data_IF_852788085314
#
_entry.id   IF_852788085314
#
_cell.length_a   1.000
_cell.length_b   1.000
_cell.length_c   1.000
_cell.angle_alpha   90.00
_cell.angle_beta   90.00
_cell.angle_gamma   90.00
#
_symmetry.space_group_name_H-M   'P 1'
#
loop_
_entity.id
_entity.type
_entity.pdbx_description
1 polymer ?
#
# COMPACT_ATOMS: atom_id res chain seq x y z
N UNK A 1 8.92 37.42 24.27
CA UNK A 1 9.33 37.83 22.92
C UNK A 1 10.03 36.63 22.65
N UNK A 2 11.17 36.55 22.85
CA UNK A 2 11.96 35.47 22.48
C UNK A 2 11.66 34.07 22.32
N UNK A 3 10.79 33.31 23.62
CA UNK A 3 10.40 32.09 23.07
C UNK A 3 8.85 32.09 22.30
N UNK A 4 8.30 32.94 21.96
CA UNK A 4 7.34 33.40 20.85
C UNK A 4 7.76 33.22 19.10
N UNK A 5 9.06 34.13 19.55
CA UNK A 5 9.76 34.09 18.15
C UNK A 5 10.60 33.38 18.01
N UNK A 6 10.76 32.16 18.47
CA UNK A 6 11.79 30.83 18.33
C UNK A 6 10.50 29.99 17.76
N UNK A 7 9.02 30.18 18.71
CA UNK A 7 7.98 29.38 18.22
C UNK A 7 7.63 29.73 16.72
N UNK A 8 7.32 30.63 16.42
CA UNK A 8 6.89 31.28 15.20
C UNK A 8 7.90 31.29 14.42
N UNK A 9 9.27 30.76 14.24
CA UNK A 9 10.45 30.61 13.33
C UNK A 9 10.44 29.17 13.34
N UNK A 10 10.08 28.15 14.10
CA UNK A 10 10.63 27.23 14.05
C UNK A 10 9.04 26.20 13.29
N UNK A 11 7.60 27.24 13.64
CA UNK A 11 6.38 26.91 12.68
C UNK A 11 6.91 26.72 11.12
N UNK A 12 7.71 28.47 10.84
CA UNK A 12 7.96 29.00 9.94
C UNK A 12 9.01 27.66 8.92
N UNK A 13 9.60 27.65 9.37
CA UNK A 13 10.59 26.52 8.37
C UNK A 13 9.83 24.82 9.04
N UNK A 14 8.80 24.22 9.60
CA UNK A 14 8.15 23.36 9.28
C UNK A 14 7.14 23.77 8.66
N UNK A 15 6.62 24.84 8.04
CA UNK A 15 5.63 24.70 6.91
C UNK A 15 6.18 24.95 5.30
N UNK A 16 7.36 25.35 5.48
CA UNK A 16 8.17 25.33 4.53
C UNK A 16 8.84 24.11 4.10
N UNK A 17 8.94 22.84 4.57
CA UNK A 17 9.32 21.60 4.65
C UNK A 17 8.33 20.89 4.09
N UNK A 18 7.19 20.86 5.14
CA UNK A 18 5.83 20.38 4.48
C UNK A 18 5.15 20.82 3.22
N UNK A 19 5.67 22.36 2.45
CA UNK A 19 5.25 23.06 1.50
C UNK A 19 6.41 21.87 0.48
N UNK A 20 7.31 21.88 0.37
CA UNK A 20 8.23 21.09 -0.55
C UNK A 20 8.58 19.49 -0.28
N UNK A 21 7.66 18.76 0.73
CA UNK A 21 7.38 17.54 0.62
C UNK A 21 6.35 17.04 -0.19
N UNK A 22 5.02 18.42 -0.36
CA UNK A 22 3.88 18.54 -1.21
C UNK A 22 3.98 18.19 -2.42
N UNK A 23 5.12 19.61 -2.86
CA UNK A 23 5.85 19.48 -4.21
C UNK A 23 6.38 18.70 -4.65
N UNK A 24 7.19 17.73 -3.89
CA UNK A 24 7.74 16.41 -4.03
C UNK A 24 6.82 15.10 -4.69
N UNK A 25 5.53 14.89 -3.43
CA UNK A 25 4.67 13.86 -3.46
C UNK A 25 4.32 14.10 -4.99
N UNK A 26 3.74 15.16 -5.81
CA UNK A 26 3.25 15.87 -6.88
C UNK A 26 3.80 15.05 -8.37
N UNK A 27 5.98 15.97 -8.02
CA UNK A 27 6.71 15.52 -8.84
C UNK A 27 6.72 14.27 -9.09
N UNK A 28 6.93 13.14 -8.10
CA UNK A 28 7.18 11.64 -7.72
C UNK A 28 6.02 10.88 -8.71
N UNK A 29 4.35 11.29 -8.22
CA UNK A 29 3.06 11.00 -8.98
C UNK A 29 2.80 11.40 -10.23
N UNK A 30 3.45 12.09 -10.54
CA UNK A 30 3.57 12.42 -12.56
C UNK A 30 4.88 11.70 -12.91
N UNK A 31 5.95 11.37 -12.78
CA UNK A 31 6.87 10.32 -12.78
C UNK A 31 6.22 8.66 -13.46
N UNK A 32 5.51 8.59 -11.76
CA UNK A 32 5.13 7.14 -12.13
C UNK A 32 3.65 7.23 -13.29
N UNK A 33 3.11 8.16 -13.55
CA UNK A 33 1.54 7.97 -14.87
C UNK A 33 3.14 7.85 -16.13
N UNK A 34 3.60 8.80 -16.12
CA UNK A 34 4.48 8.93 -17.58
C UNK A 34 4.95 7.31 -17.77
N UNK A 35 5.99 6.98 -16.53
CA UNK A 35 6.42 5.39 -16.77
C UNK A 35 5.36 4.24 -17.01
N UNK A 36 3.84 4.65 -16.27
CA UNK A 36 2.82 3.71 -16.23
C UNK A 36 2.05 3.66 -17.38
N UNK A 37 2.13 4.85 -18.40
CA UNK A 37 1.60 4.97 -19.64
C UNK A 37 1.68 3.87 -20.70
N UNK A 38 0.62 3.12 -20.84
CA UNK A 38 0.28 1.49 -21.31
C UNK A 38 0.59 0.70 -20.37
N UNK A 39 0.65 0.92 -19.27
CA UNK A 39 1.07 -0.67 -18.45
C UNK A 39 0.18 -1.76 -18.08
N UNK A 40 -1.28 -1.80 -19.23
CA UNK A 40 -1.77 -2.90 -18.95
C UNK A 40 -1.13 -4.01 -20.30
N UNK A 41 -0.32 -3.56 -20.93
CA UNK A 41 0.96 -4.58 -21.65
C UNK A 41 2.18 -4.82 -21.28
N UNK A 42 2.32 -3.88 -19.88
CA UNK A 42 3.79 -4.03 -19.62
C UNK A 42 3.81 -5.39 -18.39
N UNK A 43 4.79 -6.56 -18.90
CA UNK A 43 5.14 -7.31 -17.82
C UNK A 43 5.30 -6.87 -15.91
N UNK A 44 4.39 -6.63 -15.39
CA UNK A 44 4.78 -7.11 -14.03
C UNK A 44 6.47 -6.90 -12.77
N UNK A 45 7.51 -7.44 -13.99
CA UNK A 45 8.65 -7.74 -13.76
C UNK A 45 9.27 -6.14 -14.86
N UNK A 46 8.71 -6.02 -16.27
CA UNK A 46 9.51 -4.78 -16.73
C UNK A 46 9.99 -3.60 -16.25
N UNK A 47 10.99 -3.04 -16.55
CA UNK A 47 12.10 -2.28 -15.98
C UNK A 47 11.13 -0.60 -16.31
N UNK A 48 10.05 -0.51 -16.51
CA UNK A 48 8.93 0.64 -15.99
C UNK A 48 8.35 0.11 -15.15
N UNK A 49 7.96 -0.81 -14.61
CA UNK A 49 6.97 -0.89 -13.47
C UNK A 49 8.35 -1.00 -12.16
N UNK A 50 9.16 -1.09 -12.53
CA UNK A 50 10.34 -0.91 -11.58
C UNK A 50 10.51 0.21 -11.73
N UNK A 51 10.71 1.26 -12.26
CA UNK A 51 10.66 2.81 -12.42
C UNK A 51 9.36 3.33 -11.48
N UNK A 52 8.43 2.52 -12.19
CA UNK A 52 7.46 3.45 -11.28
C UNK A 52 7.68 3.27 -9.60
N UNK A 53 7.46 1.97 -9.55
CA UNK A 53 7.15 1.59 -7.89
C UNK A 53 8.81 2.32 -7.17
N UNK A 54 9.60 2.61 -7.84
CA UNK A 54 10.94 3.58 -7.71
C UNK A 54 9.91 4.95 -6.50
N UNK A 55 9.31 5.63 -8.15
CA UNK A 55 8.72 6.52 -7.82
C UNK A 55 7.79 6.98 -6.75
N UNK A 56 7.20 5.40 -6.72
CA UNK A 56 5.75 5.16 -5.97
C UNK A 56 6.14 5.09 -3.95
N UNK A 57 7.79 4.61 -3.95
CA UNK A 57 8.45 4.76 -2.92
C UNK A 57 8.40 5.73 -2.25
N UNK A 58 9.38 6.58 -3.05
CA UNK A 58 9.46 7.98 -2.73
C UNK A 58 8.65 9.15 -2.46
N UNK A 59 7.47 9.04 -2.97
CA UNK A 59 6.04 9.53 -2.78
C UNK A 59 6.05 9.51 -1.37
N UNK A 60 5.38 7.61 -1.43
CA UNK A 60 4.98 7.23 -0.50
C UNK A 60 5.89 7.91 1.06
N UNK A 61 6.99 7.79 1.07
CA UNK A 61 8.14 8.17 2.49
C UNK A 61 7.59 9.64 2.70
N UNK A 62 7.25 10.60 1.73
CA UNK A 62 6.83 12.04 1.70
C UNK A 62 5.58 11.77 2.42
N UNK A 63 4.70 11.20 1.73
CA UNK A 63 3.05 11.01 2.51
C UNK A 63 3.43 10.89 3.98
N UNK A 64 3.63 9.62 4.14
CA UNK A 64 4.12 9.44 5.42
C UNK A 64 4.96 10.42 6.61
N UNK A 65 6.08 10.56 6.35
CA UNK A 65 6.82 11.86 6.45
C UNK A 65 5.70 13.03 7.50
N UNK A 66 4.50 13.46 6.54
CA UNK A 66 4.07 14.52 6.58
C UNK A 66 2.70 13.67 7.70
N UNK A 67 2.61 12.48 7.45
CA UNK A 67 1.65 12.04 8.52
C UNK A 67 1.88 11.80 10.30
N UNK A 68 3.05 11.57 9.78
CA UNK A 68 4.19 11.58 11.18
C UNK A 68 4.14 12.93 12.04
N UNK A 69 4.17 13.82 11.18
CA UNK A 69 4.12 15.41 11.38
C UNK A 69 2.74 15.74 11.94
N UNK A 70 1.61 15.32 11.65
CA UNK A 70 0.14 15.47 12.13
C UNK A 70 0.21 14.28 13.25
N UNK A 71 0.89 13.50 13.07
CA UNK A 71 0.07 12.59 14.36
C UNK A 71 1.28 13.60 15.91
N UNK A 72 2.89 13.75 15.50
CA UNK A 72 2.92 14.83 16.48
C UNK A 72 2.51 15.96 17.01
N UNK A 73 2.09 16.50 16.24
CA UNK A 73 1.28 18.05 16.34
C UNK A 73 -0.17 17.48 16.92
N UNK A 74 -0.50 16.68 16.20
CA UNK A 74 -2.43 16.28 17.15
C UNK A 74 -2.20 15.73 18.92
N UNK A 75 -0.94 15.60 19.40
CA UNK A 75 -0.71 15.95 20.74
C UNK A 75 -1.05 17.42 21.49
N UNK A 76 -0.36 18.48 20.83
CA UNK A 76 -0.48 19.41 21.17
C UNK A 76 -1.27 20.96 20.96
N UNK A 77 -1.96 20.36 19.45
CA UNK A 77 -2.59 21.77 18.66
C UNK A 77 -4.46 21.42 19.67
N UNK A 78 -4.38 22.99 19.26
CA UNK A 78 -5.95 22.86 19.59
C UNK A 78 -6.83 22.30 18.60
N UNK A 79 -8.02 21.96 19.39
CA UNK A 79 -9.42 21.54 18.57
C UNK A 79 -9.93 22.38 17.50
N UNK A 80 -9.97 23.58 17.83
CA UNK A 80 -10.41 24.62 17.47
C UNK A 80 -9.77 25.08 16.14
N UNK A 81 -8.51 24.35 15.76
CA UNK A 81 -7.59 24.66 14.62
C UNK A 81 -7.49 23.50 13.87
N UNK A 82 -7.25 23.71 12.81
CA UNK A 82 -6.69 22.47 11.93
C UNK A 82 -5.11 22.46 12.53
N UNK A 83 -4.26 21.55 12.25
CA UNK A 83 -3.01 21.59 11.98
C UNK A 83 -2.37 21.85 11.05
N UNK A 84 -1.25 22.48 11.25
CA UNK A 84 -0.79 23.22 9.60
C UNK A 84 -0.26 22.45 8.68
N UNK A 85 -0.13 20.97 9.16
CA UNK A 85 -0.04 19.95 7.85
C UNK A 85 -1.46 19.82 6.92
N UNK A 86 -2.36 20.02 7.70
CA UNK A 86 -3.82 19.44 7.40
C UNK A 86 -4.07 21.06 6.68
N UNK A 87 -3.65 22.12 7.05
CA UNK A 87 -4.10 23.15 5.76
C UNK A 87 -2.90 23.51 4.96
N UNK A 88 -1.30 23.28 5.19
CA UNK A 88 -0.73 23.38 4.13
C UNK A 88 -1.60 22.38 2.75
N UNK A 89 -1.93 21.25 3.18
CA UNK A 89 -2.51 20.60 2.31
C UNK A 89 -3.54 20.83 1.21
N UNK A 90 -4.29 21.71 2.09
CA UNK A 90 -5.82 22.61 1.73
C UNK A 90 -4.76 23.87 0.49
N UNK A 91 -4.31 23.98 1.15
CA UNK A 91 -4.03 25.61 0.51
C UNK A 91 -3.03 25.13 -1.08
N UNK A 92 -1.98 23.95 -0.67
CA UNK A 92 -1.24 23.44 -2.07
C UNK A 92 -2.69 22.75 -3.10
N UNK A 93 -3.42 22.61 -2.61
CA UNK A 93 -4.51 22.09 -3.54
C UNK A 93 -5.51 23.27 -4.05
N UNK A 94 -5.66 24.05 -3.05
CA UNK A 94 -6.31 24.95 -4.32
C UNK A 94 -5.37 25.73 -5.09
N UNK A 95 -3.78 25.59 -5.01
CA UNK A 95 -3.15 26.08 -6.33
C UNK A 95 -3.18 25.11 -7.34
N UNK A 96 -2.94 24.04 -7.05
CA UNK A 96 -3.25 22.49 -8.43
C UNK A 96 -4.25 22.71 -9.03
N UNK A 97 -5.82 22.66 -7.93
CA UNK A 97 -6.88 23.06 -8.47
C UNK A 97 -7.15 24.11 -9.92
N UNK A 98 -6.35 25.08 -9.44
CA UNK A 98 -6.27 26.11 -10.87
C UNK A 98 -5.41 25.71 -12.45
N UNK A 99 -4.31 24.89 -11.84
CA UNK A 99 -3.56 24.19 -12.92
C UNK A 99 -3.76 22.85 -13.25
N UNK A 100 -3.38 21.84 -12.87
CA UNK A 100 -3.80 20.75 -13.52
C UNK A 100 -4.41 19.94 -12.60
N UNK A 101 -5.61 19.85 -12.48
CA UNK A 101 -6.82 19.42 -11.22
C UNK A 101 -6.52 17.51 -11.04
N UNK A 102 -5.35 17.13 -12.15
CA UNK A 102 -5.26 15.76 -12.22
C UNK A 102 -3.80 15.29 -10.62
N UNK A 103 -3.03 16.39 -11.02
CA UNK A 103 -2.25 16.26 -9.98
C UNK A 103 -2.87 16.16 -8.70
N UNK A 104 -3.81 16.60 -8.12
CA UNK A 104 -4.79 16.06 -6.98
C UNK A 104 -4.89 14.94 -6.44
N UNK A 105 -4.63 13.97 -7.52
CA UNK A 105 -4.64 12.26 -7.44
C UNK A 105 -3.33 12.07 -6.24
N UNK A 106 -2.38 12.83 -6.29
CA UNK A 106 -1.39 12.66 -5.91
C UNK A 106 -1.58 12.38 -4.25
N UNK A 107 -2.63 13.13 -3.66
CA UNK A 107 -3.04 13.42 -2.41
C UNK A 107 -3.99 12.60 -1.97
N UNK A 108 -4.60 11.61 -2.70
CA UNK A 108 -5.76 11.12 -2.17
C UNK A 108 -5.84 10.07 -0.70
N UNK A 109 -4.59 9.18 -0.64
CA UNK A 109 -4.12 9.01 0.80
C UNK A 109 -3.96 9.47 2.15
N UNK A 110 -2.93 10.74 1.09
CA UNK A 110 -3.10 12.01 2.45
C UNK A 110 -4.51 12.82 3.21
N UNK A 111 -4.98 13.08 2.03
CA UNK A 111 -5.96 13.91 2.52
C UNK A 111 -7.04 13.00 3.81
N UNK A 112 -6.98 11.29 2.35
CA UNK A 112 -8.44 10.68 3.76
C UNK A 112 -7.61 10.90 5.31
N UNK A 113 -6.23 10.08 5.51
CA UNK A 113 -5.58 10.05 6.79
C UNK A 113 -5.38 11.37 7.84
N UNK A 114 -5.33 12.65 7.09
CA UNK A 114 -4.77 13.91 7.27
C UNK A 114 -6.70 14.08 8.19
N UNK A 115 -7.41 13.93 7.36
CA UNK A 115 -8.82 13.63 7.82
C UNK A 115 -9.31 13.11 9.20
N UNK A 116 -8.55 12.01 8.69
CA UNK A 116 -9.02 10.94 10.06
C UNK A 116 -7.93 11.51 11.44
N UNK A 117 -7.26 12.19 11.12
CA UNK A 117 -6.39 12.52 12.58
C UNK A 117 -7.13 13.52 12.97
N UNK A 118 -7.88 14.07 12.40
CA UNK A 118 -8.00 15.35 12.27
C UNK A 118 -9.51 14.88 13.31
N UNK A 119 -10.50 14.21 12.87
CA UNK A 119 -11.15 13.72 13.72
C UNK A 119 -11.17 12.87 14.93
N UNK A 120 -10.28 12.05 14.63
CA UNK A 120 -10.27 11.37 15.88
C UNK A 120 -9.29 12.27 17.32
N UNK A 121 -8.28 13.51 16.88
CA UNK A 121 -8.51 14.41 17.69
C UNK A 121 -9.77 15.46 18.76
N UNK A 122 -10.63 15.01 17.88
CA UNK A 122 -11.84 15.76 17.92
C UNK A 122 -12.41 17.23 17.47
N UNK A 123 -11.70 17.17 16.10
CA UNK A 123 -11.61 18.73 15.82
C UNK A 123 -13.30 18.59 15.34
N UNK A 124 -14.07 19.91 15.31
CA UNK A 124 -15.33 19.89 14.67
C UNK A 124 -15.51 19.96 13.52
N UNK A 125 -16.66 19.73 13.04
CA UNK A 125 -17.24 19.59 11.57
C UNK A 125 -16.79 20.95 11.18
N UNK A 126 -17.04 22.10 11.58
CA UNK A 126 -16.32 23.11 11.07
C UNK A 126 -15.08 23.28 10.75
N UNK A 127 -13.94 23.12 11.65
CA UNK A 127 -12.78 22.78 11.21
C UNK A 127 -12.67 22.27 10.62
N UNK A 128 -13.19 20.91 10.31
CA UNK A 128 -12.39 20.44 9.00
C UNK A 128 -12.91 19.96 7.56
N UNK A 129 -14.18 20.65 7.63
CA UNK A 129 -14.78 21.08 6.84
C UNK A 129 -14.26 20.99 4.74
N UNK A 130 -13.28 22.00 4.83
CA UNK A 130 -12.52 22.73 3.63
C UNK A 130 -11.55 21.03 3.23
N UNK A 131 -11.34 20.07 4.64
CA UNK A 131 -10.50 18.83 4.24
C UNK A 131 -11.64 17.99 3.52
N UNK A 132 -12.57 17.99 3.97
CA UNK A 132 -14.02 17.03 3.69
C UNK A 132 -14.10 17.54 2.69
N UNK A 133 -14.13 18.73 2.13
CA UNK A 133 -14.25 19.45 0.92
C UNK A 133 -13.50 18.72 -0.28
N UNK A 134 -11.85 18.53 -0.11
CA UNK A 134 -10.54 18.57 -0.43
C UNK A 134 -10.89 16.96 -0.84
N UNK A 135 -11.67 15.94 -0.12
CA UNK A 135 -11.76 14.59 -0.13
C UNK A 135 -12.62 14.34 -1.07
N UNK A 136 -13.93 14.91 -1.06
CA UNK A 136 -15.06 14.90 -1.99
C UNK A 136 -14.62 15.62 -3.70
N UNK A 137 -13.82 16.84 -3.78
CA UNK A 137 -13.10 17.02 -5.07
C UNK A 137 -12.80 16.26 -5.36
N UNK A 138 -11.53 15.18 -4.71
CA UNK A 138 -10.18 14.28 -4.78
C UNK A 138 -11.57 13.23 -5.59
N UNK A 139 -12.47 12.58 -4.79
CA UNK A 139 -13.37 11.59 -5.58
C UNK A 139 -14.26 12.02 -6.77
N UNK A 140 -14.40 13.24 -7.05
CA UNK A 140 -14.83 13.76 -8.24
C UNK A 140 -14.16 13.16 -9.41
N UNK A 141 -13.04 14.25 -9.35
CA UNK A 141 -11.43 14.22 -10.08
C UNK A 141 -11.21 12.90 -10.37
N UNK A 142 -11.42 11.98 -9.80
CA UNK A 142 -11.14 10.25 -9.62
C UNK A 142 -12.12 9.85 -10.60
N UNK A 143 -13.29 10.03 -10.29
CA UNK A 143 -14.48 9.37 -11.44
C UNK A 143 -14.34 10.35 -12.31
N UNK A 144 -13.81 11.70 -12.54
CA UNK A 144 -13.75 11.91 -14.38
C UNK A 144 -12.73 11.47 -14.81
N UNK A 145 -11.56 10.87 -14.44
CA UNK A 145 -10.55 10.32 -15.30
C UNK A 145 -10.35 9.06 -15.46
N UNK A 146 -11.30 8.35 -14.60
CA UNK A 146 -11.95 6.60 -14.35
C UNK A 146 -11.91 6.24 -15.91
N UNK A 147 -12.84 7.17 -16.75
CA UNK A 147 -13.02 6.24 -18.05
C UNK A 147 -12.00 6.64 -18.74
N UNK A 148 -10.89 7.70 -18.95
CA UNK A 148 -9.70 7.38 -19.63
C UNK A 148 -8.41 6.78 -18.99
N UNK A 149 -8.48 6.46 -18.09
CA UNK A 149 -7.26 5.78 -17.18
C UNK A 149 -7.92 4.18 -17.79
N UNK A 150 -8.89 3.99 -18.20
CA UNK A 150 -9.61 2.44 -17.74
C UNK A 150 -9.56 2.02 -19.56
N UNK A 151 -9.68 3.22 -20.43
CA UNK A 151 -9.31 3.02 -21.63
C UNK A 151 -8.03 2.92 -22.34
N UNK A 152 -6.40 3.43 -21.37
CA UNK A 152 -5.58 2.89 -21.47
C UNK A 152 -4.89 1.40 -21.01
N UNK A 153 -6.26 1.13 -20.40
CA UNK A 153 -5.81 -0.38 -19.87
C UNK A 153 -6.22 -1.47 -20.85
N UNK A 154 -7.60 -1.01 -21.45
CA UNK A 154 -8.63 -1.94 -22.11
C UNK A 154 -9.06 -1.22 -23.29
N UNK A 155 -9.32 -1.07 -24.93
CA UNK A 155 -9.48 -0.09 -25.77
C UNK A 155 -10.65 -0.52 -26.04
N UNK A 156 -12.00 0.51 -25.94
CA UNK A 156 -12.81 1.09 -26.75
C UNK A 156 -13.71 2.27 -26.28
N UNK A 157 -13.48 3.28 -26.95
CA UNK A 157 -14.73 4.32 -27.25
C UNK A 157 -15.47 5.20 -25.78
N UNK A 158 -16.25 6.19 -26.23
CA UNK A 158 -15.85 7.91 -26.02
C UNK A 158 -17.22 8.49 -25.03
N UNK A 159 -17.72 9.49 -24.20
CA UNK A 159 -17.62 10.49 -23.82
C UNK A 159 -17.38 11.26 -23.06
N UNK A 160 -17.45 12.81 -22.39
CA UNK A 160 -16.50 13.24 -21.99
C UNK A 160 -17.42 13.91 -21.07
N UNK A 161 -16.59 14.64 -19.77
CA UNK A 161 -17.65 15.86 -19.26
C UNK A 161 -16.87 16.73 -18.65
N UNK A 162 -17.13 17.93 -19.13
CA UNK A 162 -16.08 19.16 -19.33
C UNK A 162 -15.78 19.97 -17.72
N UNK A 163 -15.57 19.41 -16.46
CA UNK A 163 -15.40 20.01 -15.23
C UNK A 163 -13.81 20.25 -14.86
N UNK A 164 -12.71 18.89 -15.61
CA UNK A 164 -11.83 19.29 -15.62
C UNK A 164 -10.86 19.14 -16.80
N UNK A 165 -9.52 19.37 -16.73
CA UNK A 165 -8.84 18.97 -18.23
C UNK A 165 -8.79 17.72 -18.63
N UNK A 166 -8.39 17.27 -19.86
CA UNK A 166 -8.79 15.93 -20.46
C UNK A 166 -7.55 15.28 -19.65
N UNK A 167 -7.56 13.83 -19.39
CA UNK A 167 -6.64 13.22 -19.14
C UNK A 167 -5.26 12.88 -20.66
N UNK A 168 -5.61 12.81 -21.75
CA UNK A 168 -4.79 13.40 -23.05
C UNK A 168 -4.00 14.49 -22.69
N UNK A 169 -4.45 15.68 -22.70
CA UNK A 169 -4.16 16.66 -22.53
C UNK A 169 -3.19 16.94 -21.25
N UNK A 170 -3.49 16.18 -20.18
CA UNK A 170 -2.65 15.77 -18.84
C UNK A 170 -1.52 15.08 -18.96
N UNK A 171 -1.61 13.99 -19.77
CA UNK A 171 -0.44 13.65 -20.29
C UNK A 171 0.23 13.64 -21.19
N UNK A 172 -0.25 14.61 -22.59
CA UNK A 172 1.13 15.34 -23.20
C UNK A 172 1.23 16.55 -22.56
N UNK A 173 0.94 16.81 -21.30
CA UNK A 173 1.42 17.99 -20.48
C UNK A 173 2.71 17.19 -19.97
N UNK A 174 3.00 16.15 -19.15
CA UNK A 174 3.53 15.15 -18.27
C UNK A 174 4.70 14.84 -19.46
N UNK A 175 4.24 14.35 -20.59
CA UNK A 175 5.22 13.73 -21.10
C UNK A 175 6.32 15.06 -22.22
N UNK A 176 5.71 16.46 -21.89
CA UNK A 176 6.66 17.28 -22.27
C UNK A 176 7.35 17.49 -21.34
N UNK A 177 7.28 17.74 -19.80
CA UNK A 177 8.01 17.83 -18.82
C UNK A 177 9.00 16.63 -18.23
N UNK A 178 8.49 15.63 -18.36
CA UNK A 178 9.49 14.31 -18.25
C UNK A 178 9.77 13.77 -19.70
N UNK A 179 11.10 12.89 -19.50
CA UNK A 179 11.55 12.10 -20.56
C UNK A 179 11.47 10.70 -19.99
N UNK A 180 10.75 9.79 -21.07
CA UNK A 180 10.83 8.75 -20.38
C UNK A 180 12.14 7.92 -20.30
N UNK A 181 13.15 8.26 -21.51
CA UNK A 181 14.03 7.27 -21.13
C UNK A 181 15.19 7.84 -20.00
N UNK A 182 14.86 9.00 -19.71
CA UNK A 182 15.66 9.57 -18.35
C UNK A 182 15.55 8.94 -17.23
N UNK A 183 13.68 9.02 -16.92
CA UNK A 183 12.84 8.48 -15.76
C UNK A 183 13.58 7.02 -15.90
N UNK A 184 13.65 5.84 -17.04
CA UNK A 184 14.15 4.68 -16.56
C UNK A 184 15.66 4.64 -16.43
N UNK A 185 16.72 5.53 -16.51
CA UNK A 185 17.91 5.86 -16.18
C UNK A 185 18.65 6.55 -14.90
N UNK A 186 17.13 7.01 -14.14
CA UNK A 186 17.36 7.88 -12.72
C UNK A 186 17.56 6.61 -12.04
N UNK A 187 16.72 5.47 -12.17
CA UNK A 187 16.43 4.18 -11.30
C UNK A 187 17.88 3.16 -11.36
N UNK A 188 18.85 2.79 -12.60
CA UNK A 188 19.89 2.38 -12.93
C UNK A 188 20.89 2.70 -12.10
N UNK A 189 21.18 3.30 -11.22
CA UNK A 189 22.68 4.07 -10.66
C UNK A 189 22.94 3.12 -9.37
N UNK A 190 21.86 2.66 -9.06
CA UNK A 190 22.19 1.94 -7.95
C UNK A 190 21.49 0.26 -7.23
N UNK A 191 23.09 -0.48 -7.12
CA UNK A 191 22.53 -2.03 -6.86
C UNK A 191 21.39 -2.61 -6.01
N UNK A 192 20.39 -1.92 -6.57
CA UNK A 192 19.22 -2.93 -6.00
C UNK A 192 18.86 -4.01 -6.55
N UNK A 193 19.05 -5.19 -6.67
CA UNK A 193 18.85 -6.00 -6.87
C UNK A 193 17.48 -6.47 -6.99
N UNK A 194 16.61 -6.14 -7.76
CA UNK A 194 15.24 -6.73 -7.56
C UNK A 194 15.97 -7.87 -7.60
N UNK A 195 15.17 -9.12 -7.22
CA UNK A 195 15.35 -10.64 -8.22
C UNK A 195 14.65 -11.09 -9.22
N UNK A 196 15.03 -10.30 -10.24
CA UNK A 196 14.36 -10.80 -11.61
C UNK A 196 14.09 -12.67 -11.17
N UNK A 197 13.44 -13.00 -10.64
CA UNK A 197 12.80 -14.64 -10.65
C UNK A 197 12.42 -14.08 -12.19
N UNK A 198 13.47 -14.67 -13.10
CA UNK A 198 13.33 -15.45 -13.99
C UNK A 198 11.90 -16.68 -13.71
N UNK A 199 10.54 -16.19 -14.17
CA UNK A 199 9.79 -17.41 -14.27
C UNK A 199 10.11 -18.93 -13.71
N UNK A 200 10.32 -19.15 -12.53
CA UNK A 200 10.96 -20.66 -11.88
C UNK A 200 9.87 -21.72 -12.72
N UNK A 201 10.34 -21.63 -13.82
CA UNK A 201 9.08 -22.32 -14.75
C UNK A 201 9.92 -22.58 -15.93
N UNK A 202 10.92 -22.08 -16.40
CA UNK A 202 12.05 -22.18 -17.67
C UNK A 202 13.30 -23.30 -16.94
N UNK A 203 13.33 -23.55 -15.32
CA UNK A 203 14.73 -23.96 -14.96
C UNK A 203 14.00 -25.63 -14.49
N UNK A 204 13.10 -25.92 -15.19
CA UNK A 204 12.83 -27.56 -15.16
C UNK A 204 13.09 -28.37 -16.14
N UNK A 205 14.60 -28.38 -15.64
CA UNK A 205 15.66 -29.50 -15.53
C UNK A 205 17.03 -28.91 -15.47
N UNK A 206 17.62 -29.42 -14.66
CA UNK A 206 19.21 -29.57 -14.07
C UNK A 206 19.34 -30.40 -12.67
N UNK A 207 18.82 -31.79 -12.57
CA UNK A 207 19.52 -32.79 -11.51
C UNK A 207 20.29 -32.20 -10.24
N UNK A 208 19.83 -33.18 -9.04
CA UNK A 208 19.60 -33.65 -7.85
C UNK A 208 21.62 -33.38 -7.61
N UNK A 209 21.34 -33.17 -6.03
CA UNK A 209 22.75 -33.50 -5.31
C UNK A 209 23.67 -32.50 -4.55
N UNK A 210 23.25 -31.90 -3.88
CA UNK A 210 24.20 -31.88 -2.60
C UNK A 210 23.81 -31.11 -1.32
N UNK A 211 23.22 -32.39 -0.24
CA UNK A 211 22.99 -31.82 0.61
C UNK A 211 23.91 -31.70 2.22
N UNK A 212 24.38 -30.50 1.78
CA UNK A 212 25.37 -29.55 2.79
C UNK A 212 25.23 -28.23 2.89
N UNK A 213 24.30 -27.93 1.76
CA UNK A 213 23.79 -26.53 2.04
C UNK A 213 23.18 -25.71 3.19
N UNK A 214 24.27 -24.57 4.28
CA UNK A 214 23.37 -24.25 5.32
C UNK A 214 22.03 -23.41 4.79
N UNK A 215 21.04 -23.72 5.59
CA UNK A 215 19.85 -24.23 4.63
C UNK A 215 19.47 -22.35 4.78
N UNK A 216 19.26 -22.27 3.30
CA UNK A 216 18.97 -20.92 3.39
C UNK A 216 17.46 -20.08 4.01
N UNK A 217 17.63 -18.91 3.47
CA UNK A 217 16.64 -18.36 4.46
C UNK A 217 15.19 -18.70 3.67
N UNK A 218 14.37 -19.14 3.99
CA UNK A 218 12.86 -19.74 4.42
C UNK A 218 11.99 -18.51 3.40
N UNK A 219 11.85 -18.22 2.06
CA UNK A 219 11.18 -17.74 1.62
C UNK A 219 9.75 -18.44 0.57
N UNK A 220 8.51 -18.33 1.53
CA UNK A 220 7.52 -18.41 0.95
C UNK A 220 6.92 -17.61 -0.67
N UNK A 221 6.51 -18.66 -1.42
CA UNK A 221 6.28 -17.89 -3.01
C UNK A 221 4.83 -18.38 -3.36
N UNK A 222 4.17 -18.31 -3.71
CA UNK A 222 2.45 -18.78 -3.97
C UNK A 222 2.34 -19.62 -5.12
N UNK A 223 3.72 -19.45 -5.35
CA UNK A 223 3.48 -20.86 -6.99
C UNK A 223 3.91 -22.16 -6.32
N UNK A 224 4.61 -22.18 -4.76
CA UNK A 224 4.34 -23.53 -4.21
C UNK A 224 3.13 -24.24 -3.39
N UNK A 225 1.33 -23.25 -4.08
CA UNK A 225 0.44 -23.73 -3.10
C UNK A 225 0.18 -24.93 -4.03
N UNK A 226 -0.95 -25.79 -3.61
CA UNK A 226 -2.28 -26.69 -4.24
C UNK A 226 -2.37 -25.67 -5.26
N UNK A 227 -3.12 -26.40 -6.32
CA UNK A 227 -3.77 -25.84 -7.17
C UNK A 227 -5.07 -25.60 -6.92
N UNK A 228 -5.68 -24.58 -7.36
CA UNK A 228 -7.11 -24.12 -7.10
C UNK A 228 -6.96 -23.85 -5.97
N UNK A 229 -6.06 -23.29 -5.25
CA UNK A 229 -5.97 -22.18 -4.26
C UNK A 229 -5.33 -21.08 -3.91
N UNK A 230 -5.40 -19.91 -3.35
CA UNK A 230 -5.33 -18.80 -3.23
C UNK A 230 -4.88 -18.24 -1.94
N UNK A 231 -3.86 -17.38 -1.13
CA UNK A 231 -4.21 -16.71 0.20
C UNK A 231 -4.28 -15.43 -0.47
N UNK A 232 -4.89 -14.73 0.47
CA UNK A 232 -5.34 -13.85 0.68
C UNK A 232 -4.51 -12.61 1.09
N UNK A 233 -3.42 -11.59 0.66
CA UNK A 233 -2.89 -11.31 1.48
C UNK A 233 -2.53 -9.31 1.26
N UNK A 234 -2.84 -8.64 2.60
CA UNK A 234 -2.80 -6.98 2.60
C UNK A 234 -1.89 -6.54 3.11
N UNK A 235 -1.17 -5.48 2.64
CA UNK A 235 0.23 -5.12 3.23
C UNK A 235 -0.64 -3.80 3.13
N UNK A 236 0.66 -2.43 4.40
CA UNK A 236 0.92 -1.60 4.68
C UNK A 236 -0.37 -0.95 5.77
N UNK A 237 -1.17 -1.68 6.27
CA UNK A 237 -2.18 -1.23 6.69
C UNK A 237 -1.99 -1.55 8.66
N UNK A 238 -2.61 -0.96 9.77
CA UNK A 238 -3.95 -1.10 9.59
C UNK A 238 -4.37 0.79 9.06
N UNK A 239 -5.27 0.81 8.21
CA UNK A 239 -5.58 1.67 7.74
C UNK A 239 -7.00 1.88 8.31
N UNK A 240 -7.11 3.63 9.15
CA UNK A 240 -8.21 3.57 10.10
C UNK A 240 -9.77 3.36 8.96
N UNK A 241 -9.92 3.86 7.73
CA UNK A 241 -11.09 4.32 7.43
C UNK A 241 -11.32 3.10 6.58
N UNK A 242 -10.17 2.14 5.63
CA UNK A 242 -10.27 1.42 4.69
C UNK A 242 -10.24 -0.19 5.46
N UNK A 243 -8.77 -0.46 5.97
CA UNK A 243 -8.89 -1.89 6.60
C UNK A 243 -10.34 -2.25 7.56
N UNK A 244 -11.31 -1.89 8.02
CA UNK A 244 -12.72 -1.62 8.62
C UNK A 244 -13.45 -2.24 7.75
N UNK A 245 -13.56 -1.52 6.34
CA UNK A 245 -14.41 -2.09 5.14
C UNK A 245 -13.81 -2.94 4.50
N UNK A 246 -12.55 -3.66 4.21
CA UNK A 246 -12.14 -4.99 3.86
C UNK A 246 -12.08 -5.85 4.74
N UNK A 247 -12.23 -5.80 6.47
CA UNK A 247 -13.05 -7.16 7.27
C UNK A 247 -14.44 -6.85 7.27
N UNK A 248 -15.48 -5.99 6.64
CA UNK A 248 -16.36 -6.29 6.43
C UNK A 248 -17.04 -7.17 5.39
N UNK A 249 -16.36 -6.49 3.81
CA UNK A 249 -15.98 -7.60 2.72
C UNK A 249 -15.71 -9.01 3.03
N UNK A 250 -15.02 -9.19 3.47
CA UNK A 250 -14.02 -10.78 4.17
C UNK A 250 -14.88 -11.29 4.86
N UNK A 251 -15.48 -11.04 6.13
CA UNK A 251 -17.16 -11.51 6.80
C UNK A 251 -17.91 -11.79 5.77
N UNK A 252 -18.54 -10.98 4.97
CA UNK A 252 -19.71 -11.41 4.39
C UNK A 252 -19.29 -12.06 3.15
N UNK A 253 -18.28 -12.56 2.51
CA UNK A 253 -17.52 -13.73 2.15
C UNK A 253 -17.45 -14.75 2.73
N UNK A 254 -16.82 -14.85 3.88
CA UNK A 254 -16.79 -15.86 4.92
C UNK A 254 -15.42 -16.70 4.64
N UNK A 255 -14.52 -15.31 4.25
CA UNK A 255 -13.17 -15.70 4.21
C UNK A 255 -12.16 -14.94 4.86
N UNK A 256 -10.99 -15.34 5.12
CA UNK A 256 -9.66 -14.87 6.08
C UNK A 256 -7.92 -14.71 4.92
N UNK A 257 -7.54 -14.00 5.48
CA UNK A 257 -6.63 -13.11 5.00
C UNK A 257 -5.45 -13.25 6.10
N UNK A 258 -3.89 -12.75 5.19
CA UNK A 258 -3.15 -12.08 6.06
C UNK A 258 -2.76 -10.70 6.22
N UNK A 259 -2.65 -10.04 7.34
CA UNK A 259 -2.45 -8.60 6.98
C UNK A 259 -0.65 -8.43 7.80
N UNK A 260 -0.35 -8.12 6.41
CA UNK A 260 1.29 -7.55 6.41
C UNK A 260 1.34 -6.08 7.24
N UNK A 261 1.44 -5.93 8.40
CA UNK A 261 0.99 -4.65 9.02
C UNK A 261 2.49 -4.13 9.27
N UNK A 262 2.82 -2.34 8.68
CA UNK A 262 3.86 -1.36 9.01
C UNK A 262 3.44 -1.28 10.69
N UNK A 263 4.58 -1.49 11.20
CA UNK A 263 4.89 -1.41 12.92
C UNK A 263 4.28 -0.06 12.60
N UNK A 264 4.49 1.28 12.31
CA UNK A 264 3.82 2.60 13.22
C UNK A 264 3.05 2.62 12.97
N UNK A 265 2.02 2.18 11.65
CA UNK A 265 0.48 2.38 11.89
C UNK A 265 -0.13 1.26 13.31
N UNK A 266 0.53 0.45 14.00
CA UNK A 266 0.41 -0.14 15.13
C UNK A 266 0.62 0.38 16.40
N UNK A 267 1.64 1.54 16.52
CA UNK A 267 2.04 2.43 17.46
C UNK A 267 3.59 2.64 17.19
N UNK A 268 4.33 3.15 18.22
CA UNK A 268 5.57 3.15 18.62
C UNK A 268 6.33 2.95 19.89
N UNK A 269 7.71 2.52 19.73
CA UNK A 269 8.33 1.78 20.52
C UNK A 269 9.12 3.17 21.61
N UNK A 270 9.37 3.30 22.84
CA UNK A 270 9.45 4.01 23.60
C UNK A 270 10.89 4.11 23.68
N UNK A 271 11.27 5.30 24.60
CA UNK A 271 12.97 5.18 24.70
C UNK A 271 13.91 3.46 25.57
N UNK A 272 12.69 3.40 26.38
CA UNK A 272 12.89 1.88 27.26
C UNK A 272 12.41 0.88 26.64
N UNK A 273 12.22 0.82 25.40
CA UNK A 273 11.66 -0.57 25.02
C UNK A 273 10.30 -0.78 24.70
N UNK A 274 9.50 -0.39 25.60
CA UNK A 274 8.15 -0.51 25.96
C UNK A 274 7.30 -0.23 24.50
N UNK A 275 6.13 -0.77 23.99
CA UNK A 275 5.28 -0.62 22.96
C UNK A 275 4.65 0.50 23.20
N UNK A 276 3.88 1.27 23.03
CA UNK A 276 2.56 2.36 23.22
C UNK A 276 2.04 1.91 21.80
N UNK A 277 0.87 1.00 22.12
CA UNK A 277 0.10 0.79 20.59
C UNK A 277 -0.87 2.14 20.49
N UNK A 278 -0.84 2.60 19.21
CA UNK A 278 -1.59 3.90 18.81
C UNK A 278 -2.98 3.27 18.57
N UNK A 279 -3.90 4.21 17.77
CA UNK A 279 -5.10 4.39 17.66
C UNK A 279 -5.85 2.95 16.38
N UNK A 280 -5.26 2.48 16.01
CA UNK A 280 -5.19 1.37 14.56
C UNK A 280 -5.04 0.00 15.83
N UNK A 281 -5.08 0.09 16.97
CA UNK A 281 -5.12 -1.20 18.16
C UNK A 281 -6.22 -2.13 18.23
N UNK A 282 -7.33 -1.14 18.00
CA UNK A 282 -9.10 -1.68 17.78
C UNK A 282 -9.29 -2.43 16.50
N UNK A 283 -8.51 -2.04 15.56
CA UNK A 283 -8.56 -2.15 14.12
C UNK A 283 -7.66 -4.03 14.26
N UNK A 284 -6.22 -3.75 14.46
CA UNK A 284 -5.65 -5.04 15.00
C UNK A 284 -6.40 -6.08 15.24
N UNK A 285 -6.80 -5.41 16.97
CA UNK A 285 -7.51 -6.84 17.28
C UNK A 285 -9.00 -7.32 16.67
N UNK A 286 -9.26 -6.86 15.93
CA UNK A 286 -10.90 -7.31 15.66
C UNK A 286 -10.51 -7.87 14.25
N UNK A 287 -9.26 -8.00 13.52
CA UNK A 287 -8.61 -8.81 12.66
C UNK A 287 -8.81 -9.89 13.08
N UNK A 288 -7.69 -9.93 14.41
CA UNK A 288 -7.37 -11.06 15.19
C UNK A 288 -8.46 -11.87 15.75
N UNK A 289 -9.53 -11.32 16.11
CA UNK A 289 -10.88 -11.57 16.77
C UNK A 289 -11.99 -12.68 15.52
N UNK A 290 -11.47 -11.84 14.60
CA UNK A 290 -12.32 -12.50 13.19
C UNK A 290 -11.43 -13.66 12.29
N UNK A 291 -10.26 -13.81 13.11
CA UNK A 291 -9.63 -15.29 12.55
C UNK A 291 -8.57 -14.62 11.36
N UNK A 292 -8.21 -13.72 11.20
CA UNK A 292 -7.34 -13.53 10.40
C UNK A 292 -5.90 -13.10 10.75
N UNK A 293 -4.85 -13.05 10.21
CA UNK A 293 -3.66 -13.43 10.41
C UNK A 293 -2.88 -11.81 10.36
N UNK A 294 -2.13 -11.53 11.54
CA UNK A 294 -1.57 -10.11 11.81
C UNK A 294 0.25 -10.62 11.53
N UNK A 295 0.97 -10.30 10.48
CA UNK A 295 2.04 -10.19 9.83
C UNK A 295 2.87 -8.95 9.84
N UNK A 296 4.73 -9.48 9.91
CA UNK A 296 5.58 -8.47 10.17
C UNK A 296 5.75 -7.20 8.67
N UNK A 297 5.36 -6.31 8.27
CA UNK A 297 5.40 -5.51 7.31
C UNK A 297 6.85 -4.14 7.29
N UNK A 298 8.20 -4.83 8.30
CA UNK A 298 8.81 -3.21 8.87
C UNK A 298 8.08 -2.67 9.96
N UNK A 299 8.96 -1.72 10.37
CA UNK A 299 8.48 -0.53 11.16
C UNK A 299 8.27 0.31 10.17
N UNK A 300 8.94 1.42 9.56
CA UNK A 300 8.57 2.17 8.89
C UNK A 300 8.36 2.32 7.24
N UNK A 301 8.59 0.73 6.71
CA UNK A 301 8.30 0.93 5.62
C UNK A 301 9.34 1.03 4.60
N UNK A 302 10.47 0.72 5.30
CA UNK A 302 11.64 1.56 4.43
C UNK A 302 11.94 0.51 3.56
N UNK A 303 13.08 0.83 2.40
CA UNK A 303 13.83 -0.30 1.89
C UNK A 303 14.77 -1.12 2.51
N UNK A 304 14.56 -1.93 2.84
CA UNK A 304 15.12 -2.82 4.31
C UNK A 304 16.68 -3.12 3.35
N UNK A 305 17.30 -3.55 2.16
CA UNK A 305 18.00 -3.95 1.59
C UNK A 305 19.02 -2.63 1.54
N UNK A 306 18.69 -1.38 1.39
CA UNK A 306 19.36 -0.35 1.76
C UNK A 306 20.07 0.08 2.90
N UNK A 307 19.43 -0.81 3.90
CA UNK A 307 19.79 -0.47 5.44
C UNK A 307 20.84 -1.33 5.78
N UNK A 308 21.38 -0.63 6.82
CA UNK A 308 22.60 -1.34 7.89
C UNK A 308 22.41 -2.52 8.78
N UNK A 309 22.65 -3.37 8.86
CA UNK A 309 22.17 -4.54 9.48
C UNK A 309 21.35 -4.28 10.63
N UNK A 310 22.08 -2.99 12.10
CA UNK A 310 21.32 -2.79 12.70
C UNK A 310 20.00 -1.91 12.74
N UNK A 311 19.77 -1.33 11.97
CA UNK A 311 18.76 -0.70 11.53
C UNK A 311 17.66 -1.48 10.64
N UNK A 312 18.46 -2.53 9.90
CA UNK A 312 16.79 -3.13 9.24
C UNK A 312 16.77 -4.38 10.53
N UNK A 313 17.35 -4.90 11.65
CA UNK A 313 17.26 -5.85 12.96
C UNK A 313 16.30 -4.64 13.73
N UNK A 314 16.29 -3.39 13.50
CA UNK A 314 15.70 -2.64 14.43
C UNK A 314 14.10 -2.51 13.81
N UNK A 315 14.40 -2.43 12.47
CA UNK A 315 12.53 -2.16 11.64
C UNK A 315 11.91 -3.36 12.27
N UNK A 316 12.70 -4.83 11.94
CA UNK A 316 11.93 -5.95 12.21
C UNK A 316 11.71 -6.21 13.91
N UNK A 317 11.91 -6.23 14.41
CA UNK A 317 11.83 -6.28 15.99
C UNK A 317 10.97 -5.39 16.75
N UNK A 318 10.92 -3.78 16.28
CA UNK A 318 10.32 -3.32 16.70
C UNK A 318 8.74 -3.29 16.34
N UNK A 319 8.38 -4.04 15.37
CA UNK A 319 7.37 -4.52 14.77
C UNK A 319 6.96 -5.52 14.98
N UNK A 320 7.68 -6.22 15.76
CA UNK A 320 7.47 -7.81 16.46
C UNK A 320 6.86 -7.62 17.79
N UNK A 321 7.76 -6.60 18.58
CA UNK A 321 6.90 -5.95 19.86
C UNK A 321 5.84 -5.15 19.79
N UNK A 322 5.47 -4.77 19.05
CA UNK A 322 3.70 -3.87 18.36
C UNK A 322 3.28 -4.66 18.11
N UNK A 323 3.49 -6.29 17.06
CA UNK A 323 2.65 -6.71 17.13
C UNK A 323 2.22 -7.68 18.12
N UNK A 324 3.42 -8.08 18.84
CA UNK A 324 2.92 -8.71 19.93
C UNK A 324 2.33 -8.14 21.29
N UNK A 325 2.15 -6.99 21.73
CA UNK A 325 1.39 -6.08 22.28
C UNK A 325 -0.05 -5.69 21.91
N UNK A 326 -0.45 -6.17 20.83
CA UNK A 326 -1.52 -5.88 19.86
C UNK A 326 -1.64 -8.09 20.33
N UNK A 327 -1.46 -8.57 19.66
CA UNK A 327 -1.98 -9.75 19.90
C UNK A 327 -1.58 -11.21 20.70
N UNK A 328 -0.69 -10.37 21.97
CA UNK A 328 -0.39 -11.15 22.64
C UNK A 328 0.92 -12.42 21.96
N UNK A 329 1.13 -12.73 20.98
CA UNK A 329 1.85 -13.34 19.84
C UNK A 329 3.05 -12.58 19.52
N UNK A 330 4.29 -13.07 19.13
CA UNK A 330 5.16 -12.75 17.69
C UNK A 330 5.09 -13.30 16.78
N UNK A 331 4.87 -12.43 15.63
CA UNK A 331 4.64 -12.99 14.30
C UNK A 331 5.75 -13.98 13.73
N UNK A 332 5.55 -15.03 12.59
CA UNK A 332 5.90 -15.83 12.33
C UNK A 332 6.28 -15.68 10.77
N UNK A 333 5.79 -14.79 10.37
CA UNK A 333 6.26 -14.47 9.17
C UNK A 333 6.50 -12.56 9.09
N UNK A 334 6.98 -12.61 7.87
CA UNK A 334 7.39 -11.00 7.53
C UNK A 334 7.25 -10.91 5.88
N UNK A 335 6.99 -9.80 5.61
CA UNK A 335 7.01 -9.46 3.98
C UNK A 335 7.78 -7.84 4.28
N UNK A 336 8.99 -8.45 2.87
CA UNK A 336 9.59 -7.30 2.93
C UNK A 336 9.45 -6.07 2.21
N UNK A 337 8.86 -4.40 2.55
CA UNK A 337 8.53 -3.71 1.85
C UNK A 337 9.04 -3.74 0.45
N UNK A 338 8.14 -3.51 -0.59
CA UNK A 338 8.17 -3.19 -1.87
C UNK A 338 8.83 -4.39 -2.35
N UNK A 339 9.13 -5.40 -1.90
CA UNK A 339 9.41 -7.60 -2.32
C UNK A 339 10.76 -7.20 -2.35
N UNK A 340 11.77 -6.30 -1.41
CA UNK A 340 13.19 -6.35 -1.48
C UNK A 340 13.64 -7.27 -0.94
N UNK A 341 14.70 -7.90 -1.30
CA UNK A 341 15.31 -9.27 -0.54
C UNK A 341 16.94 -8.99 -0.81
N UNK A 342 17.93 -9.32 0.16
CA UNK A 342 19.19 -10.00 0.16
C UNK A 342 19.59 -10.91 1.02
N UNK A 343 20.61 -11.20 0.82
CA UNK A 343 21.23 -12.65 1.62
C UNK A 343 21.12 -12.07 3.46
N UNK A 344 21.73 -10.61 3.76
CA UNK A 344 21.63 -9.94 5.33
C UNK A 344 20.47 -9.86 5.58
N UNK A 345 19.57 -9.55 4.68
CA UNK A 345 17.98 -9.72 5.11
C UNK A 345 17.49 -10.88 5.85
N UNK A 346 17.21 -11.74 4.74
CA UNK A 346 16.81 -13.30 5.03
C UNK A 346 17.85 -13.76 6.39
N UNK A 347 19.40 -13.54 6.98
CA UNK A 347 19.68 -13.84 7.92
C UNK A 347 19.34 -13.43 9.33
N UNK A 348 18.48 -11.80 8.76
CA UNK A 348 18.08 -10.99 9.93
C UNK A 348 17.04 -11.57 10.39
N UNK A 349 16.04 -11.79 9.19
CA UNK A 349 14.50 -12.54 9.47
C UNK A 349 14.63 -13.87 10.07
N UNK A 350 15.53 -14.62 9.47
CA UNK A 350 16.37 -16.22 10.23
C UNK A 350 16.38 -15.85 11.87
N UNK A 351 17.32 -15.03 12.41
CA UNK A 351 17.56 -14.53 13.37
C UNK A 351 16.29 -14.40 14.81
N UNK A 352 15.37 -13.56 14.05
CA UNK A 352 14.32 -13.20 14.45
C UNK A 352 13.30 -14.48 15.02
N UNK A 353 14.00 -15.21 13.96
CA UNK A 353 12.30 -15.88 13.81
C UNK A 353 10.98 -15.56 12.66
N UNK A 354 11.86 -15.36 12.29
CA UNK A 354 10.68 -14.92 10.60
C UNK A 354 10.94 -15.13 9.41
N UNK A 355 9.49 -16.00 8.80
CA UNK A 355 9.93 -16.55 7.32
C UNK A 355 9.04 -15.54 6.42
N UNK A 356 10.23 -15.20 5.36
CA UNK A 356 9.82 -14.46 4.36
C UNK A 356 8.29 -14.84 3.12
N UNK A 357 7.46 -14.36 3.25
CA UNK A 357 6.48 -14.20 2.34
C UNK A 357 6.20 -13.59 1.02
N UNK A 358 6.31 -13.80 -0.10
CA UNK A 358 5.92 -12.54 -1.00
C UNK A 358 5.00 -12.84 -1.81
N UNK A 359 4.65 -12.88 -3.15
CA UNK A 359 3.76 -12.85 -3.97
C UNK A 359 4.34 -13.29 -5.73
N UNK A 360 3.02 -13.95 -6.09
CA UNK A 360 3.25 -14.15 -7.84
C UNK A 360 1.87 -13.27 -7.86
N UNK A 361 0.81 -13.21 -7.73
CA UNK A 361 -0.01 -12.66 -7.97
C UNK A 361 0.21 -10.75 -8.07
N UNK A 362 -0.15 -10.09 -8.94
CA UNK A 362 -0.01 -8.39 -8.39
C UNK A 362 -0.74 -8.01 -8.62
N UNK A 363 -1.87 -7.21 -7.90
CA UNK A 363 -3.48 -6.52 -7.98
C UNK A 363 -2.77 -5.21 -9.03
N UNK A 364 -1.32 -4.74 -8.60
CA UNK A 364 -0.97 -3.95 -9.17
C UNK A 364 -1.74 -2.52 -7.93
N UNK A 365 -2.30 -2.36 -7.36
CA UNK A 365 -3.72 -1.63 -6.94
C UNK A 365 -3.20 -0.40 -6.44
N UNK A 366 -1.75 -0.18 -5.77
CA UNK A 366 -1.09 1.01 -5.10
C UNK A 366 -1.01 1.86 -6.57
N UNK A 367 -1.02 1.35 -7.89
CA UNK A 367 -0.79 2.00 -9.15
C UNK A 367 -1.94 2.27 -9.86
N UNK A 368 -3.07 1.49 -9.93
CA UNK A 368 -4.20 1.64 -10.85
C UNK A 368 -5.56 2.07 -10.13
N UNK A 369 -5.81 3.34 -10.30
CA UNK A 369 -7.07 3.50 -9.29
C UNK A 369 -8.51 2.94 -9.62
N UNK A 370 -8.55 1.99 -10.64
CA UNK A 370 -9.47 1.74 -11.35
C UNK A 370 -10.14 0.54 -11.16
N UNK A 371 -10.99 0.18 -9.86
CA UNK A 371 -11.58 -1.08 -8.87
C UNK A 371 -11.42 -2.30 -10.24
N UNK A 372 -12.69 -2.12 -11.15
CA UNK A 372 -12.48 -3.49 -12.19
C UNK A 372 -11.10 -3.86 -12.65
N UNK A 373 -10.34 -2.66 -13.04
CA UNK A 373 -9.38 -3.08 -13.67
C UNK A 373 -8.23 -3.80 -12.48
N UNK A 374 -8.64 -3.65 -11.97
CA UNK A 374 -7.58 -4.47 -10.88
C UNK A 374 -8.23 -5.77 -10.54
N UNK A 375 -9.63 -6.29 -10.69
CA UNK A 375 -10.06 -7.25 -10.52
C UNK A 375 -10.17 -7.74 -11.58
N UNK A 376 -10.30 -7.75 -12.89
CA UNK A 376 -9.49 -7.81 -14.03
C UNK A 376 -8.70 -8.55 -14.29
N UNK A 377 -7.25 -7.76 -13.95
CA UNK A 377 -5.98 -7.81 -13.86
C UNK A 377 -5.61 -9.43 -13.03
N UNK A 378 -6.99 -9.57 -11.27
CA UNK A 378 -5.61 -10.50 -10.34
C UNK A 378 -6.34 -12.01 -11.04
N UNK A 379 -7.90 -11.59 -11.75
CA UNK A 379 -8.11 -12.96 -12.46
C UNK A 379 -7.98 -13.46 -13.29
N UNK A 380 -7.28 -12.73 -14.09
CA UNK A 380 -6.37 -13.11 -15.25
C UNK A 380 -5.10 -13.84 -15.22
N UNK A 381 -4.12 -13.03 -14.26
CA UNK A 381 -2.79 -13.68 -13.45
C UNK A 381 -3.39 -14.83 -13.32
N UNK A 382 -4.79 -15.28 -12.04
CA UNK A 382 -4.80 -16.41 -11.99
C UNK A 382 -5.46 -17.28 -12.54
N UNK A 383 -5.98 -17.23 -13.48
CA UNK A 383 -6.86 -17.87 -14.94
C UNK A 383 -5.00 -18.40 -15.61
N UNK A 384 -4.11 -17.89 -15.40
CA UNK A 384 -2.55 -18.15 -16.25
C UNK A 384 -1.98 -18.96 -14.77
N UNK A 385 -2.03 -18.76 -13.46
CA UNK A 385 -1.17 -19.16 -12.99
C UNK A 385 -1.35 -20.73 -11.91
N UNK A 386 -3.20 -20.36 -11.96
CA UNK A 386 -3.64 -21.84 -11.42
C UNK A 386 -3.58 -21.63 -9.91
N UNK A 387 -2.75 -20.77 -9.16
CA UNK A 387 -2.99 -20.59 -8.06
C UNK A 387 -2.52 -19.60 -7.56
N UNK A 388 -1.88 -18.78 -6.25
CA UNK A 388 -0.92 -17.88 -5.81
C UNK A 388 -1.20 -17.21 -4.49
N UNK A 389 -0.59 -16.56 -3.65
CA UNK A 389 -0.19 -15.45 -3.14
C UNK A 389 -0.97 -13.79 -3.98
N UNK A 390 -2.04 -13.54 -3.73
CA UNK A 390 -2.29 -12.56 -4.17
C UNK A 390 -1.62 -11.24 -3.06
N UNK A 391 -0.92 -10.38 -3.86
CA UNK A 391 -0.53 -8.90 -2.88
C UNK A 391 -1.72 -7.79 -3.35
N UNK A 392 -2.35 -7.38 -2.37
CA UNK A 392 -3.30 -6.03 -2.10
C UNK A 392 -2.68 -5.20 -1.14
N UNK A 393 -2.85 -4.05 -0.73
CA UNK A 393 -2.85 -3.26 0.34
C UNK A 393 -4.29 -2.69 1.13
N UNK A 394 -4.60 -2.58 1.85
CA UNK A 394 -5.36 -2.73 2.63
C UNK A 394 -5.69 -1.33 3.06
N UNK A 395 -4.70 -0.35 2.65
CA UNK A 395 -4.46 1.00 2.56
C UNK A 395 -5.36 1.91 1.15
N UNK A 396 -5.83 0.92 0.34
CA UNK A 396 -5.89 1.86 -0.41
C UNK A 396 -7.35 1.68 -0.82
N UNK A 397 -8.11 2.57 -1.46
CA UNK A 397 -9.49 2.80 -1.29
C UNK A 397 -9.84 2.33 -2.72
N UNK A 398 -9.24 2.02 -3.74
CA UNK A 398 -9.38 0.66 -4.67
C UNK A 398 -9.62 -0.26 -4.53
N UNK A 399 -8.63 -0.97 -3.58
CA UNK A 399 -8.63 -2.34 -3.34
C UNK A 399 -9.97 -3.09 -2.32
N UNK A 400 -10.63 -1.75 -1.43
CA UNK A 400 -12.05 -1.81 -0.99
C UNK A 400 -12.85 -2.18 -1.97
N UNK A 401 -12.80 -1.56 -3.14
CA UNK A 401 -14.13 -1.46 -4.26
C UNK A 401 -14.01 -2.51 -4.93
N UNK A 402 -12.20 -2.86 -5.65
CA UNK A 402 -12.30 -4.19 -6.14
C UNK A 402 -12.50 -5.74 -5.93
N UNK A 403 -12.22 -5.30 -4.29
CA UNK A 403 -12.57 -6.64 -3.66
C UNK A 403 -13.63 -8.10 -3.62
N UNK A 404 -15.09 -7.08 -3.93
CA UNK A 404 -16.36 -8.11 -4.09
C UNK A 404 -15.98 -8.58 -5.39
N UNK A 405 -15.68 -8.19 -6.77
CA UNK A 405 -15.41 -8.64 -7.66
C UNK A 405 -14.48 -9.54 -7.94
N UNK A 406 -13.40 -9.69 -7.20
CA UNK A 406 -12.19 -10.45 -6.89
C UNK A 406 -12.71 -11.89 -6.15
N UNK A 407 -13.23 -11.32 -5.10
CA UNK A 407 -14.06 -12.65 -4.54
C UNK A 407 -14.46 -13.50 -5.33
N UNK A 408 -16.25 -12.79 -6.06
CA UNK A 408 -16.87 -13.53 -6.89
C UNK A 408 -16.23 -13.98 -7.75
N UNK A 409 -15.76 -13.79 -8.51
CA UNK A 409 -14.56 -14.23 -9.21
C UNK A 409 -13.56 -15.45 -8.82
N UNK A 410 -13.14 -15.28 -8.26
CA UNK A 410 -12.90 -16.93 -7.14
C UNK A 410 -13.81 -17.58 -6.60
N UNK A 411 -15.30 -17.24 -6.73
CA UNK A 411 -15.90 -18.28 -6.16
C UNK A 411 -16.38 -19.04 -7.37
N UNK A 412 -17.12 -18.38 -8.35
CA UNK A 412 -17.19 -18.92 -9.71
C UNK A 412 -16.05 -19.61 -10.48
N UNK A 413 -14.54 -19.45 -10.19
CA UNK A 413 -13.86 -20.42 -10.40
C UNK A 413 -13.32 -21.53 -9.69
N UNK A 414 -13.84 -21.58 -8.55
CA UNK A 414 -13.77 -22.42 -7.44
C UNK A 414 -12.58 -22.36 -6.83
N UNK A 415 -11.99 -21.42 -6.73
CA UNK A 415 -10.72 -20.59 -6.04
C UNK A 415 -10.62 -20.72 -4.24
N UNK A 416 -9.62 -21.99 -3.44
CA UNK A 416 -10.40 -21.54 -1.89
C UNK A 416 -9.36 -20.82 -1.66
N UNK A 417 -9.46 -19.88 -0.64
CA UNK A 417 -8.76 -19.39 0.24
C UNK A 417 -8.53 -20.35 1.06
N UNK A 418 -7.03 -20.05 1.07
CA UNK A 418 -6.23 -21.05 2.39
C UNK A 418 -5.12 -20.34 3.20
N UNK A 419 -4.84 -20.79 4.18
CA UNK A 419 -3.16 -20.50 4.78
C UNK A 419 -2.16 -20.72 3.95
N UNK A 420 -1.20 -19.82 4.25
CA UNK A 420 0.26 -20.60 3.73
C UNK A 420 1.15 -22.16 3.33
N UNK A 421 0.25 -22.61 4.32
CA UNK A 421 0.41 -24.07 4.94
C UNK A 421 -0.50 -24.99 3.61
N UNK A 422 -1.18 -24.36 2.64
CA UNK A 422 -2.24 -25.21 2.03
C UNK A 422 -4.28 -25.49 2.60
N UNK A 423 -4.01 -25.21 4.07
CA UNK A 423 -5.22 -25.90 4.84
C UNK A 423 -6.04 -24.76 4.96
N UNK A 424 -7.30 -24.80 5.55
CA UNK A 424 -8.50 -23.66 5.03
C UNK A 424 -7.84 -23.02 6.74
N UNK A 425 -8.10 -21.80 7.00
CA UNK A 425 -8.22 -20.83 8.01
C UNK A 425 -9.08 -21.50 9.01
N UNK A 426 -10.53 -21.82 8.70
CA UNK A 426 -11.57 -22.25 9.74
C UNK A 426 -11.86 -23.10 8.51
N UNK A 427 -12.79 -24.72 8.69
CA UNK A 427 -12.86 -25.20 8.22
C UNK A 427 -14.45 -24.90 7.92
N UNK A 428 -15.12 -23.91 8.51
CA UNK A 428 -16.56 -23.55 8.45
C UNK A 428 -16.78 -21.63 8.02
N UNK A 429 -15.57 -21.33 7.92
CA UNK A 429 -15.03 -19.46 7.14
C UNK A 429 -14.08 -19.20 6.02
N UNK A 430 -13.75 -20.44 5.42
CA UNK A 430 -12.53 -20.56 4.63
C UNK A 430 -12.61 -21.84 3.82
N UNK A 431 -12.34 -21.43 2.83
CA UNK A 431 -12.35 -22.44 1.20
C UNK A 431 -13.14 -21.41 -0.05
N UNK A 432 -13.55 -21.89 -0.62
CA UNK A 432 -14.83 -21.34 -1.88
C UNK A 432 -15.34 -19.73 -1.31
N UNK A 433 -15.16 -18.72 -1.36
CA UNK A 433 -15.39 -17.63 -1.00
C UNK A 433 -17.74 -17.67 -0.73
N UNK A 434 -18.23 -17.53 -0.14
CA UNK A 434 -19.42 -17.46 -0.61
C UNK A 434 -19.79 -16.53 -0.98
N UNK A 435 -20.72 -15.84 -1.37
CA UNK A 435 -21.79 -15.20 -2.70
C UNK A 435 -22.75 -14.68 -1.24
N UNK A 436 -22.49 -12.95 -0.89
CA UNK A 436 -23.26 -12.12 -0.17
C UNK A 436 -25.13 -12.71 -0.58
N UNK A 437 -25.51 -13.03 0.94
CA UNK A 437 -26.85 -13.46 0.67
C UNK A 437 -27.79 -12.83 0.28
N UNK A 438 -27.21 -11.47 -0.64
CA UNK A 438 -28.10 -10.18 -0.85
C UNK A 438 -28.20 -10.72 -2.81
N UNK A 439 -27.65 -11.55 -3.46
CA UNK A 439 -27.28 -11.55 -4.53
C UNK A 439 -27.46 -13.18 -4.90
N UNK A 440 -28.36 -13.91 -3.47
CA UNK A 440 -29.06 -15.19 -3.86
C UNK A 440 -30.56 -15.17 -4.21
N UNK A 441 -30.88 -13.83 -5.29
CA UNK A 441 -32.37 -13.57 -5.02
C UNK A 441 -32.49 -13.64 -6.89
#
# INVERSE_FOLDING_TARGET
>A
MKKLLFVLLTCFISMQAVAGELEDIVDQHRKMIVLLDGASELDPASLPIFAARHHYVIKHERIHSIIDQAEQLSEDTSKAVLLSVSQALIDKSDQYMQKHPADLLAFVDLADELLAIEQDRGASVEVVKELVRLTMDLEDISNVYRNEYSKLLNKFKTRGLVKYESWQGYLTFLKAEFGYEELLNEVHTGKAELYRSETRGSALAKDQKDQTAPEEPQVIWGNELPDKTVVLTFDDGPNHSRTPKILDILQEYEVKAYFFSVGRNLGKIDKDGEAKVGRNKSIAQRLLNEGHILANHSFSHAVLTKLKTEACNTELSQTNTLIKAVSGEKPAIFRPPYGSQNDQLGEIAKKLGLISVMWNIDSLDWADPIPDAIADRVLRQLDEEGKGILLFHDIHKQTVKALPEILNGLHQRGYKVVTLDGTSFDQNKSGIPQLPKSEKA
#
